data_IF_264825413001
#
_entry.id   IF_264825413001
#
_cell.length_a   1.000
_cell.length_b   1.000
_cell.length_c   1.000
_cell.angle_alpha   90.00
_cell.angle_beta   90.00
_cell.angle_gamma   90.00
#
_symmetry.space_group_name_H-M   'P 1'
#
loop_
_entity.id
_entity.type
_entity.pdbx_description
1 polymer ?
#
# COMPACT_ATOMS: atom_id res chain seq x y z
N UNK A 1 5.96 31.66 3.43
CA UNK A 1 6.19 31.97 1.86
C UNK A 1 5.36 30.56 1.77
N UNK A 2 5.44 31.00 0.09
CA UNK A 2 4.06 29.53 -0.61
C UNK A 2 5.15 28.61 -0.55
N UNK A 3 4.34 27.24 -0.28
CA UNK A 3 5.16 25.87 -0.44
C UNK A 3 5.51 25.65 -1.59
N UNK A 4 7.04 24.74 -1.91
CA UNK A 4 7.38 24.68 -3.16
C UNK A 4 6.49 23.32 -3.51
N UNK A 5 5.51 23.73 -4.64
CA UNK A 5 5.07 22.37 -5.78
C UNK A 5 6.62 21.91 -6.49
N UNK A 6 5.47 20.53 -6.02
CA UNK A 6 6.72 19.44 -6.42
C UNK A 6 5.56 18.71 -7.64
N UNK A 7 6.48 17.69 -8.38
CA UNK A 7 5.98 16.82 -9.03
C UNK A 7 6.24 15.29 -8.54
N UNK A 8 5.25 14.54 -8.31
CA UNK A 8 5.73 13.29 -7.34
C UNK A 8 5.66 12.13 -8.06
N UNK A 9 6.29 11.35 -8.12
CA UNK A 9 5.97 9.84 -8.89
C UNK A 9 5.59 8.35 -7.73
N UNK A 10 4.57 8.69 -7.57
CA UNK A 10 4.25 7.24 -6.69
C UNK A 10 4.10 6.43 -7.61
N UNK A 11 5.15 5.40 -6.77
CA UNK A 11 4.69 3.82 -7.31
C UNK A 11 4.18 2.45 -6.51
N UNK A 12 3.15 2.13 -7.13
CA UNK A 12 2.52 1.13 -6.83
C UNK A 12 2.08 -0.41 -7.74
N UNK A 13 3.25 -1.26 -8.23
CA UNK A 13 3.43 -1.82 -9.42
C UNK A 13 2.99 -2.82 -9.31
N UNK A 14 2.77 -3.57 -7.94
CA UNK A 14 1.60 -4.87 -7.93
C UNK A 14 0.43 -4.71 -7.57
N UNK A 15 0.35 -3.81 -7.43
CA UNK A 15 -1.72 -3.54 -6.66
C UNK A 15 -2.04 -2.03 -7.32
N UNK A 16 -2.88 -2.21 -8.28
CA UNK A 16 -3.40 -0.72 -8.98
C UNK A 16 -4.42 -0.25 -7.48
N UNK A 17 -4.29 0.84 -7.30
CA UNK A 17 -5.08 1.56 -6.18
C UNK A 17 -6.27 1.48 -6.28
N UNK A 18 -7.00 1.69 -7.68
CA UNK A 18 -8.59 1.33 -7.64
C UNK A 18 -8.86 0.10 -7.65
N UNK A 19 -8.04 -0.88 -7.35
CA UNK A 19 -8.75 -2.49 -6.98
C UNK A 19 -9.29 -2.31 -6.01
N UNK A 20 -10.58 -3.70 -6.33
CA UNK A 20 -11.78 -3.51 -5.47
C UNK A 20 -11.19 -4.27 -3.64
N UNK A 21 -11.40 -3.44 -2.63
CA UNK A 21 -10.98 -3.55 -1.24
C UNK A 21 -11.66 -5.40 -0.78
N UNK A 22 -10.49 -5.91 -0.67
CA UNK A 22 -10.72 -7.51 -0.32
C UNK A 22 -10.38 -8.44 -1.00
N UNK A 23 -10.13 -8.19 -2.24
CA UNK A 23 -9.35 -8.68 -3.64
C UNK A 23 -7.98 -9.34 -3.04
N UNK A 24 -7.11 -10.32 -4.27
CA UNK A 24 -6.24 -10.74 -3.78
C UNK A 24 -5.20 -10.25 -2.94
N UNK A 25 -4.70 -9.10 -3.78
CA UNK A 25 -3.87 -8.22 -3.29
C UNK A 25 -4.12 -6.97 -3.06
N UNK A 26 -5.42 -6.49 -2.88
CA UNK A 26 -6.24 -4.90 -2.56
C UNK A 26 -6.55 -4.52 -1.41
N UNK A 27 -6.06 -3.59 -0.52
CA UNK A 27 -6.42 -3.48 0.98
C UNK A 27 -6.07 -2.08 1.17
N UNK A 28 -5.78 -2.04 2.55
CA UNK A 28 -5.05 -1.08 3.20
C UNK A 28 -3.73 -0.02 2.43
N UNK A 29 -3.39 -0.60 1.49
CA UNK A 29 -2.02 -0.16 0.86
C UNK A 29 -2.86 0.36 -0.25
N UNK A 30 -3.64 -0.42 -0.97
CA UNK A 30 -4.20 0.83 -1.91
C UNK A 30 -5.30 2.44 -1.52
N UNK A 31 -5.92 1.84 -0.52
CA UNK A 31 -7.04 3.22 0.70
C UNK A 31 -5.58 4.28 0.87
N UNK A 32 -4.51 3.53 1.01
CA UNK A 32 -3.38 4.82 1.69
C UNK A 32 -3.01 5.48 0.55
N UNK A 33 -3.05 4.91 -0.63
CA UNK A 33 -2.02 5.05 -1.87
C UNK A 33 -2.85 6.45 -1.89
N UNK A 34 -4.40 6.09 -2.69
CA UNK A 34 -5.21 7.18 -2.89
C UNK A 34 -5.27 8.23 -2.42
N UNK A 35 -5.84 8.08 -1.03
CA UNK A 35 -6.05 9.01 0.02
C UNK A 35 -4.71 9.94 -0.03
N UNK A 36 -3.66 9.27 0.58
CA UNK A 36 -1.71 10.19 0.17
C UNK A 36 -2.34 11.11 -0.80
N UNK A 37 -2.25 10.66 -2.40
CA UNK A 37 -2.22 11.03 -3.41
C UNK A 37 -3.26 12.21 -3.79
N UNK A 38 -3.92 12.24 -3.33
CA UNK A 38 -5.51 12.98 -3.38
C UNK A 38 -5.24 14.24 -2.09
N UNK A 39 -4.61 14.02 -0.67
CA UNK A 39 -4.25 14.67 -0.06
C UNK A 39 -3.26 15.76 -0.60
N UNK A 40 -1.97 14.83 -1.32
CA UNK A 40 -0.69 16.06 -1.91
C UNK A 40 -1.39 16.49 -2.72
N UNK A 41 -2.23 16.32 -3.99
CA UNK A 41 -2.99 17.23 -4.83
C UNK A 41 -3.71 18.26 -4.76
N UNK A 42 -4.35 17.86 -3.39
CA UNK A 42 -5.31 19.05 -2.90
C UNK A 42 -4.30 19.94 -2.26
N UNK A 43 -2.72 19.72 -2.02
CA UNK A 43 -2.26 20.76 -1.50
C UNK A 43 -1.41 21.30 -2.25
N UNK A 44 -1.51 20.48 -4.03
CA UNK A 44 -1.07 21.74 -4.96
C UNK A 44 0.00 21.19 -5.90
N UNK A 45 0.35 19.46 -5.35
CA UNK A 45 1.69 19.12 -5.73
C UNK A 45 0.99 18.48 -6.79
N UNK A 46 1.71 18.03 -8.07
CA UNK A 46 1.63 17.66 -9.17
C UNK A 46 2.02 15.64 -8.52
N UNK A 47 0.84 14.87 -8.76
CA UNK A 47 1.02 12.84 -8.31
C UNK A 47 0.74 12.66 -9.38
N UNK A 48 1.37 11.41 -10.23
CA UNK A 48 1.17 10.42 -10.92
C UNK A 48 1.68 9.20 -10.02
N UNK A 49 0.38 8.41 -10.11
CA UNK A 49 0.43 6.90 -10.34
C UNK A 49 0.94 5.81 -10.56
N UNK A 50 1.85 5.33 -10.57
CA UNK A 50 1.77 4.40 -11.25
C UNK A 50 1.81 3.09 -11.01
N UNK A 51 1.37 2.14 -11.86
CA UNK A 51 0.87 0.77 -11.48
C UNK A 51 1.10 0.06 -12.88
N UNK A 52 1.12 -1.55 -12.63
CA UNK A 52 1.41 -2.46 -14.06
C UNK A 52 -0.24 -2.50 -14.44
N UNK A 53 0.08 -2.60 -15.59
CA UNK A 53 -1.97 -2.99 -16.79
C UNK A 53 -2.19 -4.30 -15.99
N UNK A 54 -3.32 -4.51 -15.87
CA UNK A 54 -3.56 -6.22 -15.37
C UNK A 54 -4.97 -6.46 -16.00
N UNK A 55 -5.52 -5.65 -16.36
CA UNK A 55 -6.65 -5.46 -16.93
C UNK A 55 -6.91 -5.03 -18.77
N UNK A 56 -7.77 -5.59 -19.76
CA UNK A 56 -7.29 -5.41 -20.91
C UNK A 56 -8.54 -3.65 -20.92
N UNK A 57 -8.91 -3.78 -20.21
CA UNK A 57 -10.33 -2.37 -20.13
C UNK A 57 -9.42 -1.16 -19.66
N UNK A 58 -8.01 -1.33 -18.60
CA UNK A 58 -7.63 -0.50 -18.07
C UNK A 58 -7.31 0.78 -18.94
N UNK A 59 -7.86 2.24 -19.05
CA UNK A 59 -7.17 3.23 -19.61
C UNK A 59 -5.43 3.01 -18.97
N UNK A 60 -4.64 4.05 -20.64
CA UNK A 60 -3.15 4.16 -20.45
C UNK A 60 -3.30 5.27 -19.04
N UNK A 61 -4.15 5.83 -18.77
CA UNK A 61 -4.23 6.87 -17.64
C UNK A 61 -5.44 7.27 -17.48
N UNK A 62 -5.63 7.77 -16.27
CA UNK A 62 -6.96 8.29 -15.65
C UNK A 62 -6.83 9.50 -14.93
N UNK A 63 -7.36 10.45 -14.62
CA UNK A 63 -7.19 11.68 -13.02
C UNK A 63 -8.29 10.59 -12.28
N UNK A 64 -7.63 10.95 -10.91
CA UNK A 64 -8.35 10.28 -9.60
C UNK A 64 -8.66 11.39 -8.91
N UNK A 65 -8.30 12.90 -9.17
CA UNK A 65 -8.82 13.62 -8.56
C UNK A 65 -7.93 14.93 -9.05
N UNK A 66 -8.20 16.35 -8.89
CA UNK A 66 -7.21 17.23 -9.14
C UNK A 66 -5.58 16.90 -9.09
N UNK A 67 -5.12 17.38 -10.00
CA UNK A 67 -3.96 17.05 -9.97
C UNK A 67 -3.34 15.88 -9.76
N UNK A 68 -4.05 14.73 -9.54
CA UNK A 68 -3.85 13.55 -9.49
C UNK A 68 -4.16 12.32 -10.54
N UNK A 69 -3.14 11.74 -11.20
CA UNK A 69 -2.81 10.74 -12.38
C UNK A 69 -2.63 9.23 -11.48
N UNK A 70 -3.49 8.38 -12.21
CA UNK A 70 -3.27 7.23 -12.24
C UNK A 70 -2.57 6.42 -13.46
N UNK A 71 -1.66 5.92 -13.92
CA UNK A 71 -1.29 5.65 -15.14
C UNK A 71 -0.72 3.89 -14.97
N UNK A 72 -1.62 3.42 -15.87
CA UNK A 72 -0.81 1.85 -16.61
C UNK A 72 0.11 1.50 -16.79
N UNK A 73 1.04 1.36 -16.55
CA UNK A 73 2.06 0.71 -17.79
C UNK A 73 2.56 -0.65 -17.87
N UNK A 74 2.15 -1.49 -19.58
CA UNK A 74 2.42 -2.45 -19.96
C UNK A 74 3.79 -3.18 -19.18
N UNK A 75 3.81 -4.14 -18.61
CA UNK A 75 4.98 -4.65 -18.47
C UNK A 75 4.52 -6.46 -18.18
N UNK A 76 4.80 -6.95 -19.30
CA UNK A 76 4.34 -8.49 -19.64
C UNK A 76 2.68 -8.54 -19.73
N UNK A 77 2.29 -9.56 -19.44
CA UNK A 77 0.86 -10.18 -19.66
C UNK A 77 0.12 -9.28 -19.30
N UNK A 78 -1.37 -9.07 -19.68
CA UNK A 78 -1.91 -7.76 -19.18
C UNK A 78 -3.72 -8.72 -18.73
N UNK A 79 -2.76 -9.03 -17.46
CA UNK A 79 -3.73 -10.11 -16.22
C UNK A 79 -3.10 -10.28 -15.28
N UNK A 80 -4.03 -11.05 -14.15
CA UNK A 80 -3.36 -10.44 -13.05
C UNK A 80 -2.29 -12.14 -12.34
N UNK A 81 -1.44 -11.36 -12.07
CA UNK A 81 0.03 -11.69 -11.62
C UNK A 81 0.69 -11.74 -10.45
N UNK A 82 1.04 -13.63 -10.12
CA UNK A 82 1.81 -13.17 -8.24
C UNK A 82 2.79 -12.11 -8.61
N UNK A 83 3.31 -11.99 -7.04
CA UNK A 83 4.43 -11.04 -7.40
C UNK A 83 5.43 -11.75 -7.52
N UNK A 84 6.16 -12.70 -7.57
CA UNK A 84 7.18 -13.24 -8.51
C UNK A 84 7.03 -13.06 -9.69
N UNK A 85 5.72 -13.45 -10.39
CA UNK A 85 5.92 -13.30 -11.74
C UNK A 85 6.01 -11.80 -12.00
N UNK A 86 5.47 -10.90 -11.46
CA UNK A 86 5.39 -9.60 -11.21
C UNK A 86 7.08 -8.97 -11.37
N UNK A 87 7.87 -9.43 -10.72
CA UNK A 87 8.89 -9.25 -10.12
C UNK A 87 10.13 -9.41 -11.91
N UNK A 88 9.98 -10.64 -12.44
CA UNK A 88 10.80 -11.00 -13.54
C UNK A 88 10.18 -9.90 -15.35
N UNK A 89 8.97 -9.09 -14.58
CA UNK A 89 8.72 -8.30 -15.91
C UNK A 89 9.25 -6.66 -14.85
N UNK A 90 9.71 -6.45 -14.31
CA UNK A 90 10.05 -5.53 -13.30
C UNK A 90 10.76 -4.05 -14.48
N UNK A 91 12.31 -4.90 -15.23
CA UNK A 91 12.64 -4.08 -16.16
C UNK A 91 11.92 -3.24 -17.15
N UNK A 92 10.95 -4.45 -17.10
CA UNK A 92 9.89 -4.22 -18.34
C UNK A 92 9.22 -2.69 -17.81
N UNK A 93 8.59 -3.26 -16.67
CA UNK A 93 7.94 -1.76 -15.98
C UNK A 93 8.48 -0.54 -16.20
N UNK A 94 10.36 -0.56 -15.38
CA UNK A 94 10.78 0.48 -15.55
C UNK A 94 11.17 1.14 -16.60
N UNK A 95 11.29 0.58 -17.55
CA UNK A 95 11.22 0.78 -19.01
C UNK A 95 10.05 1.40 -20.01
N UNK A 96 8.75 0.93 -19.02
CA UNK A 96 7.39 1.49 -19.72
C UNK A 96 6.97 2.52 -19.27
N UNK A 97 7.41 2.55 -18.15
CA UNK A 97 7.52 4.30 -17.04
C UNK A 97 8.11 5.33 -17.32
N UNK A 98 9.31 5.14 -17.48
CA UNK A 98 10.67 5.77 -18.48
C UNK A 98 10.22 6.42 -19.77
N UNK A 99 9.72 5.45 -20.63
CA UNK A 99 8.94 5.97 -22.02
C UNK A 99 7.74 6.79 -21.73
N UNK A 100 6.89 6.57 -20.87
CA UNK A 100 5.65 7.34 -20.29
C UNK A 100 6.12 8.64 -20.07
N UNK A 101 7.12 8.81 -19.35
CA UNK A 101 7.81 10.22 -18.54
C UNK A 101 8.65 11.04 -19.43
N UNK A 102 9.15 10.34 -20.77
CA UNK A 102 9.77 11.29 -21.67
C UNK A 102 8.79 11.27 -23.02
N UNK A 103 7.77 10.79 -23.05
CA UNK A 103 6.64 11.45 -24.00
C UNK A 103 6.02 12.38 -23.49
N UNK A 104 5.83 12.59 -22.11
CA UNK A 104 4.67 13.52 -21.61
C UNK A 104 5.88 14.61 -21.03
N UNK A 105 7.39 14.54 -21.44
CA UNK A 105 8.18 15.20 -20.75
C UNK A 105 8.01 15.69 -19.43
N UNK A 106 7.84 14.81 -18.23
CA UNK A 106 7.28 15.29 -17.23
C UNK A 106 8.92 15.07 -16.58
N UNK A 107 9.37 15.79 -15.47
CA UNK A 107 10.20 16.09 -14.58
C UNK A 107 9.84 15.87 -13.03
N UNK A 108 10.13 15.29 -12.71
CA UNK A 108 9.90 14.64 -11.13
C UNK A 108 10.72 15.18 -9.77
N UNK A 109 10.26 15.46 -9.24
CA UNK A 109 11.33 16.03 -8.19
C UNK A 109 11.52 14.94 -7.06
N UNK A 110 10.49 13.61 -6.86
CA UNK A 110 10.97 12.70 -5.84
C UNK A 110 10.37 11.55 -6.46
N UNK A 111 10.31 9.86 -6.16
CA UNK A 111 10.15 9.10 -5.95
C UNK A 111 9.51 8.59 -4.53
N UNK A 112 8.29 8.49 -4.39
CA UNK A 112 7.52 7.18 -3.33
C UNK A 112 7.15 6.44 -3.86
N UNK A 113 7.88 4.76 -3.47
CA UNK A 113 7.33 3.56 -3.82
C UNK A 113 6.59 2.98 -2.42
N UNK A 114 6.16 2.14 -2.52
CA UNK A 114 4.84 1.56 -1.72
C UNK A 114 5.36 -0.44 -1.67
N UNK A 115 5.46 -0.81 -1.31
CA UNK A 115 5.92 -2.25 -1.22
C UNK A 115 7.36 -2.27 -1.83
N UNK A 116 8.21 -3.61 -1.61
CA UNK A 116 9.19 -3.94 -1.95
C UNK A 116 9.65 -4.09 -3.37
N UNK A 117 8.39 -4.47 -4.44
CA UNK A 117 8.19 -4.60 -5.68
C UNK A 117 8.59 -3.18 -6.49
N UNK A 118 7.39 -2.15 -6.30
CA UNK A 118 7.73 -0.72 -6.56
C UNK A 118 8.92 0.13 -6.17
N UNK A 119 9.21 -0.37 -5.20
CA UNK A 119 10.76 0.10 -4.42
C UNK A 119 11.68 -0.55 -5.18
N UNK A 120 11.66 -1.66 -5.79
CA UNK A 120 13.32 -1.83 -6.85
C UNK A 120 12.99 -1.31 -7.73
N UNK A 121 11.90 -1.00 -8.67
CA UNK A 121 11.56 0.18 -9.61
C UNK A 121 11.96 1.44 -9.19
N UNK A 122 11.20 1.86 -7.90
CA UNK A 122 12.17 3.13 -7.67
C UNK A 122 13.20 3.54 -8.06
N UNK A 123 13.84 2.33 -7.18
CA UNK A 123 15.48 2.20 -6.64
C UNK A 123 15.86 2.39 -8.00
N UNK A 124 16.03 2.10 -9.24
CA UNK A 124 16.31 1.99 -10.44
C UNK A 124 15.85 3.89 -11.37
N UNK A 125 14.57 3.92 -11.10
CA UNK A 125 14.57 5.17 -11.37
C UNK A 125 15.13 6.42 -10.65
N UNK A 126 15.17 6.42 -9.45
CA UNK A 126 15.46 7.40 -8.59
C UNK A 126 17.45 7.82 -9.57
N UNK A 127 17.89 6.50 -9.82
CA UNK A 127 19.09 6.64 -10.02
C UNK A 127 19.11 7.11 -11.22
N UNK A 128 18.05 6.71 -12.27
CA UNK A 128 17.94 7.36 -13.64
C UNK A 128 17.65 9.53 -13.80
N UNK A 129 17.14 9.02 -12.83
CA UNK A 129 16.33 10.95 -13.21
C UNK A 129 17.58 11.48 -11.58
N UNK A 130 18.28 11.20 -11.02
CA UNK A 130 18.90 12.07 -9.89
C UNK A 130 17.92 12.58 -8.91
N UNK A 131 16.75 11.80 -8.58
CA UNK A 131 16.02 12.58 -7.62
C UNK A 131 15.83 11.86 -6.19
N UNK A 132 15.51 12.00 -5.50
CA UNK A 132 15.60 11.37 -3.71
C UNK A 132 14.07 9.94 -3.94
N UNK A 133 14.78 8.83 -3.34
CA UNK A 133 13.71 8.24 -3.53
C UNK A 133 13.44 7.65 -1.97
N UNK A 134 11.69 8.08 -1.40
CA UNK A 134 10.96 7.44 -0.39
C UNK A 134 10.39 6.19 -0.70
N UNK A 135 10.76 5.37 0.06
CA UNK A 135 9.65 3.61 0.04
C UNK A 135 8.95 3.64 1.85
N UNK A 136 7.57 3.23 1.67
CA UNK A 136 6.86 2.75 2.62
C UNK A 136 6.21 1.19 2.17
N UNK A 137 7.29 0.37 3.47
CA UNK A 137 6.89 -1.22 3.09
C UNK A 137 5.41 -2.11 3.04
N UNK A 138 4.83 -1.44 4.13
CA UNK A 138 3.37 -1.54 4.51
C UNK A 138 3.26 -3.00 5.22
N UNK A 139 4.31 -3.98 4.52
CA UNK A 139 4.89 -5.35 4.93
C UNK A 139 5.82 -5.67 5.36
N UNK A 140 7.17 -6.10 5.94
CA UNK A 140 8.27 -6.72 5.71
C UNK A 140 8.29 -8.22 5.93
N UNK A 141 8.83 -8.64 4.92
CA UNK A 141 9.25 -10.24 4.78
C UNK A 141 9.75 -10.65 5.91
N UNK A 142 10.64 -10.13 6.44
CA UNK A 142 11.19 -10.68 8.15
C UNK A 142 10.35 -10.54 9.18
N UNK A 143 9.39 -9.67 9.34
CA UNK A 143 8.83 -9.64 10.18
C UNK A 143 7.47 -10.93 10.10
N UNK A 144 6.86 -10.83 9.00
CA UNK A 144 6.19 -11.64 8.88
C UNK A 144 6.42 -13.48 9.06
N UNK A 145 7.44 -13.54 8.73
CA UNK A 145 8.33 -15.13 8.88
C UNK A 145 8.32 -15.13 10.12
N UNK A 146 8.86 -14.19 11.08
CA UNK A 146 8.56 -13.80 12.41
C UNK A 146 7.62 -14.28 12.76
N UNK A 147 6.16 -13.82 12.60
CA UNK A 147 5.12 -14.31 13.07
C UNK A 147 4.60 -15.26 13.20
N UNK A 148 4.51 -15.87 11.49
CA UNK A 148 4.21 -17.34 11.43
C UNK A 148 5.36 -18.46 11.51
N UNK A 149 6.53 -18.10 12.51
CA UNK A 149 7.35 -18.97 12.46
C UNK A 149 7.74 -19.87 11.29
N UNK A 150 7.35 -19.84 10.66
CA UNK A 150 7.95 -20.25 9.41
C UNK A 150 8.32 -19.42 8.22
N UNK A 151 9.35 -19.93 7.22
CA UNK A 151 9.36 -19.24 5.62
C UNK A 151 8.10 -19.09 4.49
N UNK A 152 7.30 -17.69 4.88
CA UNK A 152 6.45 -17.57 3.82
C UNK A 152 6.65 -16.64 2.98
N UNK A 153 7.69 -15.88 3.12
CA UNK A 153 8.44 -15.22 2.21
C UNK A 153 9.18 -15.30 1.54
N UNK A 154 9.92 -15.60 0.15
CA UNK A 154 10.95 -15.75 -0.64
C UNK A 154 11.91 -15.10 -0.18
N UNK A 155 13.70 -15.99 -0.26
CA UNK A 155 14.42 -15.63 0.03
C UNK A 155 14.98 -14.68 -0.62
N UNK A 156 14.35 -13.67 -2.01
CA UNK A 156 14.44 -12.76 -3.20
C UNK A 156 13.46 -11.61 -2.66
N UNK A 157 12.53 -11.79 -2.09
CA UNK A 157 11.95 -10.80 -1.26
C UNK A 157 12.91 -10.29 0.06
N UNK A 158 13.30 -10.87 1.04
CA UNK A 158 13.94 -10.73 1.92
C UNK A 158 15.13 -9.76 1.58
N UNK A 159 15.89 -10.53 0.37
CA UNK A 159 17.19 -9.96 0.15
C UNK A 159 16.93 -8.29 -0.40
N UNK A 160 15.95 -8.33 -1.13
CA UNK A 160 14.97 -7.23 -2.06
C UNK A 160 14.93 -6.07 -0.95
N UNK A 161 14.42 -6.50 0.02
CA UNK A 161 14.38 -5.34 1.17
C UNK A 161 15.60 -5.02 1.84
N UNK A 162 16.38 -5.65 2.06
CA UNK A 162 17.65 -5.57 2.51
C UNK A 162 18.27 -4.68 2.15
N UNK A 163 18.48 -4.64 0.38
CA UNK A 163 19.18 -3.65 -0.13
C UNK A 163 18.33 -2.80 -0.31
N UNK A 164 16.79 -2.14 -0.56
CA UNK A 164 15.94 -1.20 -0.76
C UNK A 164 16.35 -0.31 0.69
N UNK A 165 16.64 -0.66 1.51
CA UNK A 165 16.64 -0.48 3.02
C UNK A 165 18.09 0.44 3.10
N UNK A 166 19.16 0.12 2.66
CA UNK A 166 20.63 0.41 2.30
C UNK A 166 20.46 1.51 1.21
N UNK A 167 19.47 1.33 0.52
CA UNK A 167 20.23 2.30 -0.79
C UNK A 167 18.91 3.63 -0.60
N UNK A 168 17.98 3.51 -0.11
CA UNK A 168 16.87 4.17 -0.27
C UNK A 168 17.21 5.86 0.89
N UNK A 169 16.97 6.91 0.10
CA UNK A 169 17.22 8.04 1.07
C UNK A 169 16.24 8.09 2.48
N UNK A 170 15.01 7.42 1.74
CA UNK A 170 14.09 7.73 3.29
C UNK A 170 13.43 6.78 3.17
N UNK A 171 12.94 5.81 4.81
CA UNK A 171 11.84 5.41 4.98
C UNK A 171 10.92 5.75 5.58
N UNK A 172 9.51 5.69 5.30
CA UNK A 172 8.13 6.12 5.89
C UNK A 172 8.17 4.62 6.91
N UNK A 173 8.06 4.44 8.40
CA UNK A 173 7.43 3.66 9.01
C UNK A 173 5.87 4.63 9.52
N UNK A 174 4.74 3.53 9.70
CA UNK A 174 3.76 3.85 10.11
C UNK A 174 3.75 4.15 11.34
N UNK A 175 4.19 3.12 12.18
CA UNK A 175 4.52 3.30 13.49
C UNK A 175 6.07 2.80 14.01
N UNK A 176 5.94 3.18 15.66
CA UNK A 176 7.58 3.41 16.08
C UNK A 176 7.73 1.47 16.60
N UNK A 177 6.76 0.64 16.23
CA UNK A 177 7.52 -0.87 16.25
C UNK A 177 7.96 -1.03 15.12
N UNK A 178 7.24 -0.68 13.50
CA UNK A 178 7.79 -0.87 12.28
C UNK A 178 9.30 -0.78 12.10
N UNK A 179 9.59 0.89 12.76
CA UNK A 179 10.98 1.89 12.92
C UNK A 179 11.60 0.78 13.59
N UNK A 180 11.62 0.19 14.68
CA UNK A 180 12.22 -0.60 15.68
C UNK A 180 12.72 -2.15 14.60
N UNK A 181 11.90 -3.06 13.96
CA UNK A 181 11.87 -3.64 13.02
C UNK A 181 12.82 -3.49 12.01
N UNK A 182 12.71 -2.68 11.38
CA UNK A 182 13.32 -2.03 10.18
C UNK A 182 15.49 -2.12 10.95
N UNK A 183 15.31 -1.57 12.25
CA UNK A 183 16.75 -1.13 12.55
C UNK A 183 16.90 -2.36 13.44
N UNK A 184 16.09 -3.16 13.40
CA UNK A 184 16.46 -4.61 14.42
C UNK A 184 16.89 -6.06 13.64
N UNK A 185 16.19 -5.86 12.35
CA UNK A 185 16.00 -6.86 11.58
C UNK A 185 16.85 -6.44 10.05
N UNK A 186 16.67 -5.56 9.80
CA UNK A 186 17.16 -4.94 8.12
C UNK A 186 18.50 -3.97 8.62
N UNK A 187 18.89 -3.69 9.60
CA UNK A 187 19.96 -2.87 10.11
C UNK A 187 19.55 -1.22 9.51
N UNK A 188 18.54 -1.10 9.21
CA UNK A 188 18.47 0.35 9.10
C UNK A 188 18.66 1.40 9.68
N UNK A 189 19.53 2.48 8.70
CA UNK A 189 19.91 3.71 9.83
C UNK A 189 18.93 4.33 10.17
N UNK A 190 18.51 4.68 11.45
CA UNK A 190 18.03 5.15 12.17
C UNK A 190 17.60 6.43 11.85
N UNK A 191 18.46 7.15 11.43
CA UNK A 191 17.83 8.95 10.23
C UNK A 191 17.48 8.80 9.43
N UNK A 192 17.21 7.45 8.60
CA UNK A 192 16.55 7.56 7.32
C UNK A 192 15.55 6.97 7.61
N UNK A 193 14.70 7.10 8.76
CA UNK A 193 13.47 6.30 9.00
C UNK A 193 12.65 7.68 10.08
N UNK A 194 11.34 7.86 9.49
CA UNK A 194 10.80 8.76 9.66
C UNK A 194 9.27 8.09 10.00
N UNK A 195 8.87 8.25 11.58
CA UNK A 195 7.58 7.60 11.77
C UNK A 195 6.46 8.41 11.65
N UNK A 196 5.52 7.97 10.36
CA UNK A 196 4.38 9.18 9.77
C UNK A 196 3.57 8.20 10.30
N UNK A 197 2.43 8.41 11.27
CA UNK A 197 1.11 7.59 10.99
C UNK A 197 0.31 7.93 9.73
N UNK A 198 -0.61 6.25 9.70
CA UNK A 198 -1.55 6.22 8.50
C UNK A 198 -2.46 7.04 9.08
N UNK A 199 -3.01 7.83 7.91
CA UNK A 199 -4.21 9.11 8.16
C UNK A 199 -5.81 8.20 8.33
N UNK A 200 -6.11 8.85 8.36
CA UNK A 200 -8.13 8.88 8.10
C UNK A 200 -8.96 9.81 7.67
N UNK A 201 -9.90 9.62 6.59
CA UNK A 201 -10.85 10.42 6.07
C UNK A 201 -11.56 10.50 7.29
N UNK A 202 -11.34 11.58 7.85
CA UNK A 202 -13.09 12.20 8.76
C UNK A 202 -13.95 12.40 8.28
N UNK A 203 -13.97 12.20 6.86
CA UNK A 203 -15.26 13.04 6.21
C UNK A 203 -16.30 11.89 6.34
N UNK A 204 -15.76 10.98 5.91
CA UNK A 204 -16.34 9.33 5.17
C UNK A 204 -16.20 8.68 6.75
N UNK A 205 -15.65 8.99 7.48
CA UNK A 205 -15.35 7.93 9.03
C UNK A 205 -15.59 9.30 10.49
N UNK A 206 -16.87 9.13 10.59
CA UNK A 206 -17.16 10.01 10.83
C UNK A 206 -18.22 9.27 12.60
N UNK A 207 -18.38 9.92 13.40
CA UNK A 207 -19.00 9.13 14.83
C UNK A 207 -20.55 9.26 14.19
N UNK A 208 -21.05 8.16 14.33
CA UNK A 208 -22.62 8.08 14.45
C UNK A 208 -23.40 7.87 15.91
N UNK A 209 -24.38 8.19 15.83
CA UNK A 209 -25.24 7.67 17.16
C UNK A 209 -25.35 6.18 16.68
N UNK A 210 -25.22 5.27 17.98
CA UNK A 210 -25.49 3.64 17.72
C UNK A 210 -26.47 3.51 17.40
N UNK A 211 -27.64 3.71 18.07
CA UNK A 211 -28.88 3.14 17.48
C UNK A 211 -29.60 3.85 16.09
N UNK A 212 -28.83 4.56 15.88
CA UNK A 212 -29.06 4.96 14.44
C UNK A 212 -28.41 4.27 13.30
N UNK A 213 -27.02 3.49 13.60
CA UNK A 213 -26.50 2.84 12.84
C UNK A 213 -26.67 1.75 13.22
N UNK A 214 -27.25 0.37 14.12
CA UNK A 214 -27.95 0.07 14.77
C UNK A 214 -29.39 -0.15 13.18
N UNK A 215 -29.91 0.72 13.89
CA UNK A 215 -31.44 0.90 12.53
C UNK A 215 -30.94 0.47 11.30
N UNK A 216 -29.82 1.29 11.14
CA UNK A 216 -30.24 1.65 9.43
C UNK A 216 -29.17 -0.06 9.00
N UNK A 217 -28.24 -0.43 9.70
CA UNK A 217 -27.86 -1.73 9.37
C UNK A 217 -28.69 -2.95 9.90
N UNK A 218 -30.09 -2.69 10.59
CA UNK A 218 -30.93 -3.83 10.63
C UNK A 218 -30.20 -4.56 12.08
N UNK A 219 -29.30 -4.38 12.85
CA UNK A 219 -28.80 -4.88 14.10
C UNK A 219 -29.35 -4.78 15.09
N UNK A 220 -29.30 -5.81 15.82
CA UNK A 220 -29.58 -6.00 17.23
C UNK A 220 -29.39 -5.06 17.85
N UNK A 221 -30.04 -4.59 19.28
CA UNK A 221 -29.00 -3.66 20.45
C UNK A 221 -28.28 -4.59 21.16
N UNK A 222 -28.04 -6.12 21.15
CA UNK A 222 -27.02 -6.81 21.65
C UNK A 222 -25.60 -6.14 21.46
N UNK A 223 -24.66 -6.83 22.48
CA UNK A 223 -23.56 -6.29 22.40
C UNK A 223 -23.00 -6.92 21.26
N UNK A 224 -21.89 -6.44 20.55
CA UNK A 224 -20.97 -6.50 19.18
C UNK A 224 -19.93 -7.00 19.35
N UNK A 225 -19.07 -7.82 18.80
CA UNK A 225 -17.81 -7.44 18.10
C UNK A 225 -17.79 -7.22 16.63
N UNK A 226 -16.66 -6.59 16.84
CA UNK A 226 -16.47 -6.25 14.93
C UNK A 226 -15.28 -6.69 14.54
N UNK A 227 -15.13 -7.57 13.61
CA UNK A 227 -14.29 -8.14 12.71
C UNK A 227 -13.83 -7.23 11.27
N UNK A 228 -12.82 -6.76 10.63
CA UNK A 228 -13.13 -6.11 9.49
C UNK A 228 -11.60 -6.22 8.95
N UNK A 229 -11.89 -7.01 8.01
CA UNK A 229 -10.67 -7.84 7.08
C UNK A 229 -10.65 -8.57 6.14
N UNK A 230 -9.49 -8.88 5.69
CA UNK A 230 -9.51 -9.89 4.68
C UNK A 230 -9.45 -11.58 6.19
N UNK A 231 -10.09 -12.83 4.98
CA UNK A 231 -9.99 -13.77 6.53
C UNK A 231 -8.67 -14.51 5.90
N UNK A 232 -7.60 -13.71 6.23
CA UNK A 232 -6.20 -14.27 6.21
C UNK A 232 -5.87 -14.96 7.89
N UNK A 233 -5.21 -15.85 7.97
CA UNK A 233 -4.77 -16.72 9.27
C UNK A 233 -3.82 -14.88 10.45
N UNK A 234 -3.20 -14.31 9.22
CA UNK A 234 -2.83 -13.33 9.85
C UNK A 234 -3.78 -12.19 10.55
N UNK A 235 -4.82 -12.24 10.39
CA UNK A 235 -5.89 -11.48 10.65
C UNK A 235 -6.48 -11.70 11.83
N UNK A 236 -6.49 -12.96 12.06
CA UNK A 236 -6.85 -13.30 13.42
C UNK A 236 -8.21 -13.80 13.96
N UNK A 237 -9.07 -14.02 12.51
CA UNK A 237 -10.07 -14.42 12.83
C UNK A 237 -10.49 -15.63 13.42
N UNK A 238 -9.54 -16.83 13.80
CA UNK A 238 -9.72 -18.33 13.98
C UNK A 238 -9.33 -17.78 15.79
N UNK A 239 -8.73 -17.00 15.86
CA UNK A 239 -8.53 -16.54 17.59
C UNK A 239 -9.63 -15.82 18.40
N UNK A 240 -10.41 -15.23 17.37
CA UNK A 240 -11.54 -14.30 17.65
C UNK A 240 -12.47 -15.08 18.28
N UNK A 241 -13.15 -15.87 16.75
CA UNK A 241 -13.60 -16.94 16.94
C UNK A 241 -13.98 -17.55 18.25
N UNK A 242 -12.60 -18.78 18.41
CA UNK A 242 -12.33 -18.74 19.93
C UNK A 242 -12.64 -18.26 21.24
N UNK A 243 -12.11 -17.22 20.65
CA UNK A 243 -12.41 -16.09 22.26
C UNK A 243 -13.88 -16.16 22.49
N UNK A 244 -14.81 -15.47 21.18
CA UNK A 244 -16.00 -15.56 21.35
C UNK A 244 -16.61 -16.59 22.02
N UNK A 245 -16.00 -17.48 21.47
CA UNK A 245 -17.04 -19.09 22.02
C UNK A 245 -16.79 -18.93 23.21
N UNK A 246 -15.75 -18.41 24.15
CA UNK A 246 -15.62 -18.87 25.41
C UNK A 246 -16.72 -17.44 26.27
N UNK A 247 -17.18 -16.74 25.69
CA UNK A 247 -18.18 -15.75 26.13
C UNK A 247 -20.00 -16.31 26.76
N UNK A 248 -19.62 -16.39 28.21
CA UNK A 248 -21.28 -16.91 28.86
C UNK A 248 -22.58 -15.46 28.04
N UNK A 249 -21.81 -14.34 27.39
CA UNK A 249 -22.80 -13.34 27.25
C UNK A 249 -23.65 -14.15 25.58
N UNK A 250 -24.69 -13.18 26.03
CA UNK A 250 -25.54 -13.20 24.61
C UNK A 250 -24.66 -11.60 24.35
N UNK A 251 -24.54 -12.27 22.88
CA UNK A 251 -23.68 -10.84 21.94
C UNK A 251 -23.37 -11.42 20.16
N UNK A 252 -23.11 -10.42 19.64
CA UNK A 252 -23.15 -10.91 18.00
C UNK A 252 -21.94 -10.49 17.99
N UNK A 253 -21.31 -11.59 16.89
CA UNK A 253 -19.83 -11.23 15.70
C UNK A 253 -20.52 -11.08 14.52
N UNK A 254 -19.77 -9.60 14.28
CA UNK A 254 -19.93 -9.33 13.02
C UNK A 254 -18.80 -9.40 12.15
N UNK A 255 -19.21 -9.95 11.05
CA UNK A 255 -17.41 -9.90 10.06
C UNK A 255 -17.61 -9.74 8.79
N UNK A 256 -17.36 -8.73 8.28
CA UNK A 256 -16.59 -8.03 6.93
C UNK A 256 -15.47 -8.81 6.82
N UNK A 257 -15.45 -8.77 5.43
CA UNK A 257 -14.71 -9.02 4.27
C UNK A 257 -14.86 -10.51 3.59
N UNK A 258 -13.78 -10.62 3.19
CA UNK A 258 -13.78 -12.14 2.42
C UNK A 258 -13.65 -11.97 0.97
N UNK A 259 -13.86 -12.90 -0.16
CA UNK A 259 -13.90 -12.70 -1.65
C UNK A 259 -15.32 -13.13 -1.93
N UNK A 260 -16.37 -12.55 -2.75
CA UNK A 260 -17.70 -13.05 -3.13
C UNK A 260 -17.72 -14.21 -4.35
#
# INVERSE_FOLDING_TARGET
>A
MAKKKLNIALVSLHSCPLGQPGGRDTGGMNVYICELARSLGNSGHQVDIYTRAHDPRDDVWEFLAPNVRLIHIQAGPVEDMGKLAQYEHLESFVCGLEAFRKAEGIKYDLIHSHYWLSARAGLALSKLWEVPHLVMFHTLGKVKNRLMQAQVDPQLRLDAEQNIVHETDLIIAATQNEKNDLISLYQAEPDKIRVIPCGVNTRLFSITDRAEAEAELGLSAAPKALFVGRLEKLKGLDNLLKAVSLIEADMELLVVGGDE
#
